data_IF_057983699270
#
_entry.id   IF_057983699270
#
_cell.length_a   1.000
_cell.length_b   1.000
_cell.length_c   1.000
_cell.angle_alpha   90.00
_cell.angle_beta   90.00
_cell.angle_gamma   90.00
#
_symmetry.space_group_name_H-M   'P 1'
#
loop_
_entity.id
_entity.type
_entity.pdbx_description
1 polymer ?
#
# COMPACT_ATOMS: atom_id res chain seq x y z
N UNK A 1 9.89 8.27 24.04
CA UNK A 1 10.08 9.48 23.04
C UNK A 1 10.84 9.06 22.16
N UNK A 2 10.19 9.13 21.14
CA UNK A 2 11.36 9.02 19.98
C UNK A 2 12.37 10.22 19.55
N UNK A 3 13.50 9.90 19.70
CA UNK A 3 14.54 10.80 19.65
C UNK A 3 14.58 11.77 18.06
N UNK A 4 14.03 12.68 17.60
CA UNK A 4 13.72 13.36 16.45
C UNK A 4 15.24 13.94 15.44
N UNK A 5 16.04 12.88 15.27
CA UNK A 5 16.44 13.31 14.52
C UNK A 5 16.11 13.09 12.77
N UNK A 6 15.81 14.13 12.23
CA UNK A 6 15.00 13.86 10.72
C UNK A 6 15.86 12.40 10.14
N UNK A 7 15.14 11.31 9.85
CA UNK A 7 15.76 10.29 8.87
C UNK A 7 16.60 10.43 7.67
N UNK A 8 16.09 11.73 7.13
CA UNK A 8 17.38 12.42 6.48
C UNK A 8 18.33 12.73 6.57
N UNK A 9 18.67 13.40 8.12
CA UNK A 9 19.92 14.04 8.71
C UNK A 9 20.95 12.38 8.77
N UNK A 10 20.32 11.59 9.52
CA UNK A 10 20.79 10.21 9.66
C UNK A 10 21.52 9.42 8.67
N UNK A 11 20.72 9.36 7.38
CA UNK A 11 21.02 9.06 6.09
C UNK A 11 22.25 9.51 5.21
N UNK A 12 21.73 11.19 5.48
CA UNK A 12 22.98 11.82 4.76
C UNK A 12 24.37 11.64 5.80
N UNK A 13 24.90 11.69 6.66
CA UNK A 13 25.90 11.34 7.44
C UNK A 13 26.38 9.98 7.20
N UNK A 14 25.19 8.86 6.80
CA UNK A 14 26.15 7.41 6.07
C UNK A 14 26.42 7.51 5.26
N UNK A 15 25.81 8.44 4.33
CA UNK A 15 26.41 8.60 3.33
C UNK A 15 27.28 9.52 2.57
N UNK A 16 27.95 10.28 3.48
CA UNK A 16 28.56 11.55 3.63
C UNK A 16 28.41 12.71 2.82
N UNK A 17 26.62 12.76 2.67
CA UNK A 17 26.57 14.18 1.86
C UNK A 17 25.86 14.93 3.16
N UNK A 18 26.15 16.26 2.48
CA UNK A 18 25.02 17.31 3.66
C UNK A 18 23.43 16.83 3.06
N UNK A 19 22.60 17.28 4.37
CA UNK A 19 20.83 17.10 4.44
C UNK A 19 20.34 17.31 3.22
N UNK A 20 21.17 18.67 2.27
CA UNK A 20 20.16 19.57 1.48
C UNK A 20 20.79 18.56 0.04
N UNK A 21 21.92 18.40 -0.01
CA UNK A 21 22.20 17.72 -1.14
C UNK A 21 21.90 16.00 -1.00
N UNK A 22 21.91 15.40 -0.20
CA UNK A 22 20.78 14.13 0.22
C UNK A 22 19.48 14.25 -0.36
N UNK A 23 18.41 15.40 0.06
CA UNK A 23 17.16 15.64 -0.28
C UNK A 23 17.23 15.80 -1.84
N UNK A 24 18.14 16.81 -2.21
CA UNK A 24 18.02 16.82 -3.75
C UNK A 24 17.98 15.68 -4.53
N UNK A 25 19.41 14.79 -4.26
CA UNK A 25 19.40 13.51 -5.05
C UNK A 25 17.87 12.63 -4.89
N UNK A 26 17.69 12.68 -3.48
CA UNK A 26 16.48 11.68 -3.20
C UNK A 26 15.29 12.14 -4.50
N UNK A 27 15.19 13.36 -4.84
CA UNK A 27 13.70 14.19 -5.61
C UNK A 27 14.10 13.93 -6.93
N UNK A 28 15.00 12.86 -7.40
CA UNK A 28 15.41 13.04 -8.86
C UNK A 28 15.08 11.37 -9.06
N UNK A 29 14.00 11.29 -10.51
CA UNK A 29 13.03 10.78 -10.81
C UNK A 29 13.32 9.14 -11.14
N UNK A 30 14.49 8.94 -11.49
CA UNK A 30 15.67 7.44 -11.71
C UNK A 30 15.35 7.07 -9.63
N UNK A 31 15.85 7.86 -9.14
CA UNK A 31 15.85 7.31 -7.43
C UNK A 31 14.13 6.83 -7.01
N UNK A 32 13.50 8.18 -6.97
CA UNK A 32 12.10 7.57 -6.96
C UNK A 32 11.77 6.59 -7.35
N UNK A 33 11.89 6.05 -8.65
CA UNK A 33 11.48 5.34 -9.38
C UNK A 33 12.21 4.17 -9.26
N UNK A 34 13.53 3.98 -8.85
CA UNK A 34 13.90 2.70 -7.75
C UNK A 34 13.24 2.50 -6.32
N UNK A 35 13.61 3.61 -5.77
CA UNK A 35 12.70 3.71 -4.02
C UNK A 35 11.07 2.47 -4.86
N UNK A 36 10.54 3.00 -5.39
CA UNK A 36 9.30 2.35 -5.43
C UNK A 36 9.47 1.47 -6.13
N UNK A 37 10.31 0.69 -6.84
CA UNK A 37 10.60 -0.53 -7.51
C UNK A 37 10.89 -1.42 -6.09
N UNK A 38 12.03 -1.06 -5.16
CA UNK A 38 12.08 -1.94 -4.04
C UNK A 38 10.79 -2.09 -3.02
N UNK A 39 10.21 -1.02 -3.14
CA UNK A 39 8.80 -1.08 -1.91
C UNK A 39 8.00 -1.75 -2.58
N UNK A 40 7.69 -1.92 -3.93
CA UNK A 40 7.06 -2.81 -4.33
C UNK A 40 7.32 -4.55 -4.51
N UNK A 41 8.51 -4.14 -4.49
CA UNK A 41 9.10 -5.54 -4.11
C UNK A 41 9.22 -6.39 -2.95
N UNK A 42 9.34 -6.00 -1.69
CA UNK A 42 9.14 -5.63 -0.68
C UNK A 42 7.52 -6.27 -0.10
N UNK A 43 6.56 -5.32 -0.65
CA UNK A 43 5.32 -5.47 -0.80
C UNK A 43 4.90 -6.90 -1.26
N UNK A 44 5.34 -7.42 -1.90
CA UNK A 44 5.09 -8.32 -3.15
C UNK A 44 5.26 -9.86 -1.93
N UNK A 45 5.94 -9.83 -1.57
CA UNK A 45 6.53 -10.64 -0.31
C UNK A 45 6.16 -10.78 1.18
N UNK A 46 5.66 -9.71 1.37
CA UNK A 46 4.40 -9.40 2.40
C UNK A 46 3.30 -9.90 2.50
N UNK A 47 2.45 -9.42 1.14
CA UNK A 47 1.68 -9.68 0.97
C UNK A 47 1.09 -11.05 0.71
N UNK A 48 2.29 -12.18 0.48
CA UNK A 48 2.38 -13.36 0.92
C UNK A 48 2.12 -13.93 2.41
N UNK A 49 2.82 -13.33 3.18
CA UNK A 49 3.21 -13.10 4.31
C UNK A 49 1.49 -13.43 4.81
N UNK A 50 1.24 -12.14 4.53
CA UNK A 50 -0.20 -11.50 5.14
C UNK A 50 -1.46 -12.38 4.60
N UNK A 51 -1.43 -12.51 3.46
CA UNK A 51 -2.34 -14.25 3.66
C UNK A 51 -2.44 -15.12 4.09
N UNK A 52 -0.94 -15.70 4.56
CA UNK A 52 -0.52 -16.78 5.11
C UNK A 52 -1.48 -16.57 6.67
N UNK A 53 -1.22 -15.34 7.47
CA UNK A 53 -1.61 -15.16 8.70
C UNK A 53 -3.11 -14.91 8.69
N UNK A 54 -3.59 -14.32 7.14
CA UNK A 54 -5.02 -14.80 7.26
C UNK A 54 -6.13 -16.40 7.26
N UNK A 55 -4.91 -17.07 7.05
CA UNK A 55 -5.36 -18.30 7.13
C UNK A 55 -5.42 -18.91 8.82
N UNK A 56 -4.83 -18.36 9.27
CA UNK A 56 -4.87 -18.93 10.72
C UNK A 56 -5.42 -17.62 11.23
N UNK A 57 -6.05 -16.57 11.22
CA UNK A 57 -7.51 -15.93 11.44
C UNK A 57 -8.33 -16.49 11.76
N UNK A 58 -8.65 -17.69 10.30
CA UNK A 58 -9.99 -18.40 9.98
C UNK A 58 -10.23 -18.80 11.50
N UNK A 59 -9.52 -19.31 12.43
CA UNK A 59 -9.73 -20.36 13.91
C UNK A 59 -9.55 -19.40 14.90
N UNK A 60 -9.19 -17.94 15.03
CA UNK A 60 -9.80 -16.98 15.56
C UNK A 60 -10.95 -17.23 16.70
N UNK A 61 -10.94 -17.02 18.05
CA UNK A 61 -12.17 -16.67 18.39
C UNK A 61 -13.14 -15.73 18.21
N UNK A 62 -12.23 -14.49 17.50
CA UNK A 62 -13.05 -12.91 17.59
C UNK A 62 -13.95 -13.44 16.35
N UNK A 63 -15.02 -13.37 16.11
CA UNK A 63 -16.01 -13.04 15.63
C UNK A 63 -15.92 -12.42 14.17
N UNK A 64 -15.43 -11.54 14.22
CA UNK A 64 -14.93 -10.08 12.89
C UNK A 64 -14.04 -10.33 12.57
N UNK A 65 -12.64 -10.79 13.47
CA UNK A 65 -11.83 -11.29 12.57
C UNK A 65 -11.82 -12.31 11.97
N UNK A 66 -12.63 -13.39 11.71
CA UNK A 66 -12.41 -14.45 11.58
C UNK A 66 -13.82 -14.47 10.45
N UNK A 67 -14.63 -13.15 10.37
CA UNK A 67 -15.41 -13.18 9.06
C UNK A 67 -14.68 -12.30 8.23
N UNK A 68 -13.61 -11.40 8.54
CA UNK A 68 -12.51 -10.88 7.47
C UNK A 68 -12.08 -11.40 6.87
N UNK A 69 -11.31 -12.28 7.86
CA UNK A 69 -10.44 -13.69 7.15
C UNK A 69 -10.94 -14.43 6.28
N UNK A 70 -12.20 -14.76 6.58
CA UNK A 70 -12.89 -15.96 5.51
C UNK A 70 -13.28 -15.00 4.44
N UNK A 71 -13.77 -14.07 4.77
CA UNK A 71 -14.29 -13.08 3.62
C UNK A 71 -13.14 -12.48 2.36
N UNK A 72 -11.89 -12.52 3.18
CA UNK A 72 -10.93 -12.34 2.08
C UNK A 72 -10.28 -13.33 1.19
N UNK A 73 -10.26 -14.87 2.20
CA UNK A 73 -9.96 -16.30 1.75
C UNK A 73 -11.07 -16.48 0.67
N UNK A 74 -12.33 -16.24 1.14
CA UNK A 74 -13.19 -16.62 -0.39
C UNK A 74 -13.46 -15.52 -1.37
N UNK A 75 -13.11 -14.03 -0.93
CA UNK A 75 -12.57 -13.30 -2.43
C UNK A 75 -11.26 -14.01 -3.48
N UNK A 76 -10.17 -14.80 -2.56
CA UNK A 76 -9.53 -15.50 -3.38
C UNK A 76 -9.57 -16.48 -4.46
N UNK A 77 -10.68 -17.29 -4.13
CA UNK A 77 -10.92 -18.06 -5.02
C UNK A 77 -12.18 -17.89 -5.80
N UNK A 78 -12.83 -16.61 -5.70
CA UNK A 78 -13.71 -16.17 -6.89
C UNK A 78 -14.99 -15.78 -6.07
N UNK A 79 -15.05 -15.99 -4.87
CA UNK A 79 -16.19 -15.94 -4.03
C UNK A 79 -16.83 -14.72 -3.44
N UNK A 80 -17.39 -14.02 -4.29
CA UNK A 80 -17.77 -12.79 -3.49
C UNK A 80 -19.40 -12.66 -3.71
N UNK A 81 -19.54 -11.91 -3.16
CA UNK A 81 -20.76 -11.15 -3.14
C UNK A 81 -20.95 -10.05 -4.17
N UNK A 82 -22.18 -10.41 -4.95
CA UNK A 82 -22.34 -9.81 -6.10
C UNK A 82 -21.96 -8.11 -5.96
N UNK A 83 -21.02 -7.85 -6.70
CA UNK A 83 -20.59 -6.11 -6.61
C UNK A 83 -21.39 -5.22 -6.96
N UNK A 84 -21.80 -4.49 -6.85
CA UNK A 84 -23.08 -3.31 -7.39
C UNK A 84 -22.26 -2.74 -8.53
N UNK A 85 -23.39 -3.38 -9.65
CA UNK A 85 -23.61 -2.83 -10.83
C UNK A 85 -23.22 -1.06 -11.29
N UNK A 86 -22.12 -0.63 -10.98
CA UNK A 86 -22.10 0.94 -10.77
C UNK A 86 -22.61 1.72 -12.36
N UNK A 87 -23.62 2.01 -12.50
CA UNK A 87 -24.15 2.63 -13.99
C UNK A 87 -23.59 3.99 -14.26
N UNK A 88 -22.56 4.59 -14.73
CA UNK A 88 -21.96 5.93 -14.63
C UNK A 88 -23.25 6.62 -16.02
N UNK A 89 -24.01 7.19 -15.45
CA UNK A 89 -24.62 8.29 -16.48
C UNK A 89 -24.41 9.61 -16.68
N UNK A 90 -23.19 9.52 -17.44
CA UNK A 90 -22.79 10.73 -18.30
C UNK A 90 -24.13 12.01 -18.76
N UNK A 91 -24.43 12.76 -18.01
CA UNK A 91 -25.66 13.37 -18.29
C UNK A 91 -25.17 14.44 -19.15
N UNK A 92 -24.61 14.66 -20.87
CA UNK A 92 -24.64 15.81 -21.62
C UNK A 92 -25.76 16.63 -21.53
N UNK A 93 -25.29 17.66 -20.43
CA UNK A 93 -26.32 18.53 -20.91
C UNK A 93 -26.52 19.44 -21.53
N UNK A 94 -26.44 19.40 -23.11
CA UNK A 94 -26.38 20.46 -24.23
C UNK A 94 -27.06 21.40 -23.77
N UNK A 95 -26.19 22.80 -23.24
CA UNK A 95 -26.79 24.28 -23.25
C UNK A 95 -27.48 24.46 -24.76
N UNK A 96 -28.18 24.70 -25.07
CA UNK A 96 -28.97 25.41 -25.93
C UNK A 96 -29.27 26.80 -25.54
N UNK A 97 -28.82 27.89 -26.70
CA UNK A 97 -28.80 29.37 -26.36
C UNK A 97 -29.94 30.16 -26.33
#
# INVERSE_FOLDING_TARGET
MVTGESITAAAAKVVGLSREHLSRELGKPHVAAFMHQKVQRNLAVAATRAGAAKVELLDCDNAMVRDRASSFVLGLVGIQPASQLSVNLGADLERRE
#
